data_IF_270903205799
#
_entry.id   IF_270903205799
#
_cell.length_a   1.000
_cell.length_b   1.000
_cell.length_c   1.000
_cell.angle_alpha   90.00
_cell.angle_beta   90.00
_cell.angle_gamma   90.00
#
_symmetry.space_group_name_H-M   'P 1'
#
loop_
_entity.id
_entity.type
_entity.pdbx_description
1 polymer ?
#
# COMPACT_ATOMS: atom_id res chain seq x y z
N UNK A 1 -5.80 -2.78 -8.31
CA UNK A 1 -4.96 -2.50 -9.20
C UNK A 1 -5.02 -1.99 -10.99
N UNK A 2 -6.04 -2.78 -11.42
CA UNK A 2 -5.84 -2.47 -12.50
C UNK A 2 -6.54 -1.19 -13.12
N UNK A 3 -7.43 -0.70 -12.68
CA UNK A 3 -7.84 1.27 -12.83
C UNK A 3 -6.75 1.93 -12.31
N UNK A 4 -6.25 1.60 -11.64
CA UNK A 4 -5.33 2.79 -11.11
C UNK A 4 -3.76 2.67 -11.91
N UNK A 5 -3.44 1.75 -12.46
CA UNK A 5 -2.36 1.38 -13.82
C UNK A 5 -2.91 2.06 -14.82
N UNK A 6 -4.13 1.90 -15.39
CA UNK A 6 -4.67 2.60 -16.12
C UNK A 6 -4.82 3.70 -16.09
N UNK A 7 -5.17 4.62 -14.86
CA UNK A 7 -5.28 5.95 -14.88
C UNK A 7 -3.76 6.49 -14.89
N UNK A 8 -2.90 5.76 -14.47
CA UNK A 8 -0.97 6.01 -14.46
C UNK A 8 -0.56 6.38 -15.33
N UNK A 9 -1.38 5.24 -16.15
CA UNK A 9 -0.94 4.94 -17.81
C UNK A 9 -1.14 6.18 -18.51
N UNK A 10 -2.83 6.80 -18.57
CA UNK A 10 -2.84 7.54 -19.18
C UNK A 10 -2.46 9.09 -18.96
N UNK A 11 -2.07 9.16 -17.39
CA UNK A 11 -1.40 10.38 -17.01
C UNK A 11 0.15 10.78 -17.56
N UNK A 12 0.56 9.57 -17.46
CA UNK A 12 1.90 9.20 -18.21
C UNK A 12 1.79 9.70 -19.91
N UNK A 13 0.94 9.05 -20.34
CA UNK A 13 0.55 9.65 -21.99
C UNK A 13 0.41 10.94 -22.05
N UNK A 14 -0.46 11.76 -21.19
CA UNK A 14 -0.98 13.17 -21.26
C UNK A 14 -0.01 14.01 -20.97
N UNK A 15 1.03 13.63 -19.91
CA UNK A 15 2.70 14.31 -19.66
C UNK A 15 3.53 14.25 -20.54
N UNK A 16 4.06 12.96 -21.24
CA UNK A 16 4.78 12.43 -22.28
C UNK A 16 5.26 13.00 -23.07
N UNK A 17 4.67 14.14 -23.54
CA UNK A 17 4.24 15.34 -24.94
C UNK A 17 4.84 16.28 -25.13
N UNK A 18 5.65 16.69 -26.28
CA UNK A 18 6.51 18.50 -26.42
C UNK A 18 5.73 19.55 -25.62
N UNK A 19 4.29 19.10 -25.82
CA UNK A 19 3.67 20.25 -25.30
C UNK A 19 2.22 19.73 -24.57
N UNK A 20 2.44 20.06 -23.57
CA UNK A 20 1.22 19.71 -22.84
C UNK A 20 -0.25 20.23 -22.47
N UNK A 21 -1.51 19.65 -22.91
CA UNK A 21 -2.76 20.65 -22.94
C UNK A 21 -3.24 19.76 -22.42
N UNK A 22 -3.14 20.63 -21.18
CA UNK A 22 -4.08 20.60 -20.14
C UNK A 22 -5.55 21.45 -20.23
N UNK A 23 -6.01 21.99 -20.93
CA UNK A 23 -7.49 22.23 -21.66
C UNK A 23 -7.89 21.22 -21.94
N UNK A 24 -7.55 20.42 -22.39
CA UNK A 24 -7.81 19.35 -23.22
C UNK A 24 -8.58 18.05 -21.39
N UNK A 25 -7.74 17.92 -20.71
CA UNK A 25 -8.01 16.96 -19.82
C UNK A 25 -8.93 16.85 -18.97
N UNK A 26 -9.82 16.02 -18.73
CA UNK A 26 -11.00 15.60 -18.13
C UNK A 26 -10.75 15.52 -16.79
N UNK A 27 -11.86 16.02 -15.49
CA UNK A 27 -11.74 15.94 -14.29
C UNK A 27 -11.19 15.13 -13.60
N UNK A 28 -11.33 13.68 -14.42
CA UNK A 28 -10.54 12.66 -13.96
C UNK A 28 -9.00 12.72 -13.82
N UNK A 29 -8.89 13.10 -14.98
CA UNK A 29 -7.14 13.28 -15.28
C UNK A 29 -6.58 14.25 -14.15
N UNK A 30 -7.09 15.37 -14.35
CA UNK A 30 -6.97 16.42 -13.15
C UNK A 30 -7.32 15.48 -11.58
N UNK A 31 -8.13 14.90 -11.11
CA UNK A 31 -7.80 14.33 -10.22
C UNK A 31 -7.11 13.10 -9.93
N UNK A 32 -6.27 12.46 -10.79
CA UNK A 32 -5.33 11.55 -10.97
C UNK A 32 -3.90 12.60 -10.32
N UNK A 33 -3.83 13.47 -11.23
CA UNK A 33 -2.64 14.13 -11.42
C UNK A 33 -2.61 15.04 -10.19
N UNK A 34 -3.52 15.70 -9.45
CA UNK A 34 -3.65 16.14 -8.12
C UNK A 34 -3.08 15.26 -6.76
N UNK A 35 -4.29 14.50 -7.17
CA UNK A 35 -3.99 13.05 -5.87
C UNK A 35 -2.34 12.39 -5.94
N UNK A 36 -1.84 12.47 -6.85
CA UNK A 36 -0.57 11.76 -7.71
C UNK A 36 0.52 13.05 -6.56
N UNK A 37 0.67 14.31 -7.15
CA UNK A 37 1.74 15.08 -6.75
C UNK A 37 0.79 15.37 -5.12
N UNK A 38 0.17 15.28 -4.74
CA UNK A 38 -0.39 15.20 -3.02
C UNK A 38 0.96 14.19 -2.02
N UNK A 39 0.04 12.99 -2.48
CA UNK A 39 0.93 11.90 -2.48
C UNK A 39 1.84 11.21 -1.92
N UNK A 40 2.80 11.67 -3.42
CA UNK A 40 4.00 11.08 -3.67
C UNK A 40 5.17 12.64 -3.63
N UNK A 41 4.32 13.89 -3.23
CA UNK A 41 5.26 15.29 -2.82
C UNK A 41 6.15 15.57 -4.32
N UNK A 42 5.81 14.76 -5.55
CA UNK A 42 6.23 15.07 -6.85
C UNK A 42 5.35 16.06 -7.83
N UNK A 43 6.35 16.95 -7.78
CA UNK A 43 5.34 17.91 -8.79
C UNK A 43 5.80 18.05 -9.96
N UNK A 44 4.91 17.25 -10.82
CA UNK A 44 4.64 17.00 -12.12
C UNK A 44 5.23 17.71 -13.38
N UNK A 45 4.79 19.02 -12.79
CA UNK A 45 4.91 20.35 -14.23
C UNK A 45 5.22 21.40 -13.32
N UNK A 46 6.42 21.84 -13.66
CA UNK A 46 7.14 23.12 -12.71
C UNK A 46 6.44 24.31 -13.22
N UNK A 47 5.62 24.67 -14.62
CA UNK A 47 5.34 26.09 -14.97
C UNK A 47 6.25 25.90 -16.26
N UNK A 48 6.84 25.43 -16.76
CA UNK A 48 7.58 25.38 -17.91
C UNK A 48 8.25 23.93 -18.75
N UNK A 49 8.36 22.96 -18.08
CA UNK A 49 8.29 21.67 -18.45
C UNK A 49 7.85 20.28 -17.57
N UNK A 50 7.96 19.13 -18.20
CA UNK A 50 7.62 18.19 -17.07
C UNK A 50 8.65 17.82 -16.38
N UNK A 51 8.21 17.60 -14.94
CA UNK A 51 9.37 17.04 -13.80
C UNK A 51 10.10 15.86 -14.40
N UNK A 52 11.06 15.54 -14.54
CA UNK A 52 12.07 14.54 -15.29
C UNK A 52 11.54 13.18 -13.37
N UNK A 53 11.52 13.63 -12.54
CA UNK A 53 11.56 13.20 -11.97
C UNK A 53 10.14 12.39 -11.00
N UNK A 54 9.07 13.27 -11.50
CA UNK A 54 7.88 13.16 -11.50
C UNK A 54 7.55 11.68 -12.45
N UNK A 55 8.14 11.92 -13.40
CA UNK A 55 7.65 11.06 -14.55
C UNK A 55 8.40 9.59 -14.68
N UNK A 56 9.50 9.71 -13.71
CA UNK A 56 9.93 8.13 -13.06
C UNK A 56 9.31 8.18 -12.00
N UNK A 57 8.72 8.58 -11.01
CA UNK A 57 7.78 8.64 -10.11
C UNK A 57 6.34 7.66 -10.41
N UNK A 58 5.78 8.36 -11.73
CA UNK A 58 4.64 7.35 -12.18
C UNK A 58 4.97 6.40 -12.36
N UNK A 59 5.98 6.42 -13.56
CA UNK A 59 6.87 5.24 -13.82
C UNK A 59 6.82 3.98 -12.97
N UNK A 60 8.07 4.11 -11.86
CA UNK A 60 7.98 3.53 -10.61
C UNK A 60 6.69 3.08 -10.18
N UNK A 61 5.91 3.89 -10.14
CA UNK A 61 4.42 4.01 -9.01
C UNK A 61 3.51 2.48 -10.32
N UNK A 62 3.49 2.86 -11.31
CA UNK A 62 2.19 1.68 -12.58
C UNK A 62 3.39 0.80 -12.23
N UNK A 63 4.88 0.26 -12.08
CA UNK A 63 5.74 -0.94 -12.23
C UNK A 63 5.39 -1.51 -10.91
N UNK A 64 4.98 -1.19 -9.57
CA UNK A 64 4.56 -1.43 -8.32
C UNK A 64 3.34 -1.98 -8.94
N UNK A 65 2.67 -1.37 -9.31
CA UNK A 65 1.01 -1.58 -9.64
C UNK A 65 0.66 -2.41 -10.35
N UNK A 66 1.50 -3.08 -11.13
CA UNK A 66 1.92 -4.18 -12.13
C UNK A 66 1.87 -5.34 -11.36
N UNK A 67 3.13 -5.04 -10.76
CA UNK A 67 3.73 -6.33 -9.98
C UNK A 67 2.74 -6.59 -9.21
N UNK A 68 1.98 -5.89 -8.01
CA UNK A 68 0.48 -6.09 -7.41
C UNK A 68 -0.79 -6.45 -7.88
N UNK A 69 -1.05 -6.56 -9.39
CA UNK A 69 -1.55 -6.69 -10.20
C UNK A 69 -1.49 -8.30 -10.89
N UNK A 70 -0.55 -8.71 -11.49
CA UNK A 70 -0.02 -9.69 -12.21
C UNK A 70 0.69 -10.70 -11.42
N UNK A 71 1.15 -10.75 -9.93
CA UNK A 71 0.94 -11.31 -8.72
C UNK A 71 -0.41 -11.68 -8.36
N UNK A 72 -1.63 -11.22 -8.15
CA UNK A 72 -2.64 -11.29 -7.48
C UNK A 72 -3.23 -12.03 -8.18
N UNK A 73 -3.65 -11.64 -10.10
CA UNK A 73 -3.90 -12.47 -10.87
C UNK A 73 -3.88 -13.74 -11.70
N UNK A 74 -2.22 -14.19 -11.10
CA UNK A 74 -2.07 -15.89 -10.80
C UNK A 74 -1.83 -16.25 -9.82
N UNK A 75 -2.66 -15.78 -8.56
CA UNK A 75 -2.28 -16.08 -7.06
C UNK A 75 -2.29 -17.67 -7.13
N UNK A 76 -2.93 -18.41 -8.00
CA UNK A 76 -3.35 -19.96 -8.07
C UNK A 76 -1.95 -20.79 -8.75
N UNK A 77 -1.16 -20.52 -9.24
CA UNK A 77 0.55 -20.30 -10.00
C UNK A 77 1.47 -20.10 -9.17
N UNK A 78 1.47 -19.41 -8.28
CA UNK A 78 1.85 -18.26 -7.49
C UNK A 78 2.04 -19.38 -5.90
N UNK A 79 1.55 -20.32 -5.57
CA UNK A 79 1.16 -21.73 -4.85
C UNK A 79 2.37 -22.27 -4.98
N UNK A 80 3.43 -22.60 -4.39
CA UNK A 80 3.57 -22.86 -3.22
C UNK A 80 3.85 -21.65 -2.34
N UNK A 81 4.23 -19.80 -2.85
CA UNK A 81 5.22 -19.26 -2.65
C UNK A 81 4.28 -18.16 -1.51
N UNK A 82 2.99 -18.19 -1.44
CA UNK A 82 2.44 -16.85 -0.51
C UNK A 82 1.13 -17.90 0.04
N UNK A 83 1.41 -17.65 1.57
CA UNK A 83 0.33 -17.93 2.54
C UNK A 83 -0.62 -16.88 2.91
N UNK A 84 -1.82 -17.22 2.94
CA UNK A 84 -2.53 -15.82 3.71
C UNK A 84 -3.54 -16.44 4.72
N UNK A 85 -3.03 -16.05 6.32
CA UNK A 85 -4.02 -16.37 7.19
C UNK A 85 -4.94 -15.74 7.86
N UNK A 86 -6.04 -16.13 8.49
CA UNK A 86 -7.18 -15.04 9.61
C UNK A 86 -6.36 -14.98 11.15
N UNK A 87 -5.76 -15.38 11.34
CA UNK A 87 -4.87 -15.71 12.39
C UNK A 87 -3.67 -16.10 12.28
N UNK A 88 -2.70 -16.25 13.95
CA UNK A 88 -1.25 -16.80 13.97
C UNK A 88 -1.28 -18.35 13.95
N UNK A 89 -2.02 -19.29 13.57
CA UNK A 89 -2.32 -20.57 13.55
C UNK A 89 -1.06 -21.63 12.92
N UNK A 90 -0.43 -20.21 11.63
CA UNK A 90 0.47 -21.16 11.06
C UNK A 90 1.61 -21.20 11.42
N UNK A 91 1.90 -20.39 13.14
CA UNK A 91 3.01 -20.35 13.59
C UNK A 91 3.08 -21.52 14.72
N UNK A 92 4.37 -21.91 14.92
CA UNK A 92 4.53 -23.25 16.07
C UNK A 92 5.68 -22.63 17.53
N UNK A 93 5.84 -22.84 18.14
CA UNK A 93 7.15 -22.76 18.93
C UNK A 93 7.97 -23.68 18.54
N UNK A 94 7.60 -25.26 17.90
CA UNK A 94 8.27 -26.19 17.36
C UNK A 94 8.49 -26.28 16.08
N UNK A 95 9.71 -27.09 15.66
CA UNK A 95 10.13 -27.55 14.35
C UNK A 95 8.96 -29.26 14.22
N UNK A 96 8.91 -29.55 13.16
CA UNK A 96 8.09 -30.71 12.58
C UNK A 96 8.42 -32.03 13.32
N UNK A 97 9.79 -32.02 14.36
CA UNK A 97 10.11 -32.73 14.81
C UNK A 97 9.68 -32.87 16.56
N UNK A 98 9.46 -31.61 16.82
CA UNK A 98 9.23 -31.12 17.95
C UNK A 98 10.49 -30.43 18.46
N UNK A 99 11.15 -29.66 17.80
CA UNK A 99 12.63 -29.53 18.23
C UNK A 99 12.39 -27.93 18.38
N UNK A 100 13.13 -27.01 19.51
CA UNK A 100 12.99 -25.58 19.84
C UNK A 100 14.00 -24.90 18.58
N UNK A 101 13.97 -24.12 18.42
CA UNK A 101 15.07 -23.34 17.50
C UNK A 101 16.64 -23.05 18.42
N UNK A 102 17.83 -23.66 18.23
CA UNK A 102 18.78 -23.83 19.00
C UNK A 102 20.03 -22.76 18.33
N UNK A 103 20.54 -22.13 19.18
CA UNK A 103 21.73 -20.89 18.64
C UNK A 103 22.76 -21.98 18.83
N UNK A 104 24.01 -20.89 17.72
CA UNK A 104 24.95 -21.66 18.02
C UNK A 104 26.02 -22.34 18.88
N UNK A 105 25.49 -21.83 20.09
CA UNK A 105 26.11 -22.13 21.38
C UNK A 105 25.33 -23.50 21.99
N UNK A 106 24.28 -23.99 21.61
CA UNK A 106 23.19 -24.74 21.54
C UNK A 106 22.57 -24.39 22.82
N UNK A 107 22.14 -22.90 23.19
CA UNK A 107 21.00 -22.69 24.09
C UNK A 107 19.60 -22.42 22.90
N UNK A 108 18.65 -22.53 23.63
CA UNK A 108 17.58 -22.74 23.11
C UNK A 108 17.06 -20.99 23.16
N UNK A 109 16.50 -20.90 21.92
CA UNK A 109 15.46 -19.36 21.85
C UNK A 109 14.12 -19.38 21.90
N UNK A 110 13.24 -19.22 22.34
CA UNK A 110 11.98 -19.11 22.53
C UNK A 110 11.47 -18.32 21.61
N UNK A 111 11.88 -17.09 21.43
CA UNK A 111 11.79 -16.06 20.45
C UNK A 111 11.55 -16.27 19.18
N UNK A 112 12.17 -17.16 18.50
CA UNK A 112 11.92 -17.76 17.14
C UNK A 112 11.15 -18.58 17.07
N UNK A 113 10.17 -18.66 15.77
CA UNK A 113 8.81 -19.63 15.76
C UNK A 113 9.09 -20.24 14.23
N UNK A 114 8.49 -21.47 14.04
CA UNK A 114 8.51 -22.34 13.23
C UNK A 114 7.38 -22.37 12.14
N UNK A 115 7.60 -21.74 10.67
CA UNK A 115 6.37 -21.71 10.20
C UNK A 115 5.70 -23.21 9.63
N UNK A 116 4.79 -23.13 10.15
CA UNK A 116 3.86 -24.69 9.70
C UNK A 116 3.09 -24.77 9.00
N UNK A 117 2.95 -23.68 8.12
CA UNK A 117 1.83 -23.33 7.36
C UNK A 117 2.49 -24.30 6.13
N UNK A 118 3.10 -25.03 5.51
CA UNK A 118 3.65 -26.02 4.58
C UNK A 118 4.70 -25.34 3.56
N UNK A 119 4.83 -23.94 3.80
CA UNK A 119 5.44 -23.57 2.53
C UNK A 119 6.71 -23.46 2.78
N UNK A 120 7.35 -24.44 4.04
CA UNK A 120 8.92 -24.57 4.58
C UNK A 120 9.49 -23.22 4.56
N UNK A 121 8.90 -22.03 5.27
CA UNK A 121 10.07 -20.96 5.31
C UNK A 121 10.48 -21.53 6.26
N UNK A 122 10.26 -22.02 7.50
CA UNK A 122 11.24 -22.49 8.46
C UNK A 122 11.16 -21.71 9.65
N UNK A 123 12.59 -21.72 10.49
CA UNK A 123 12.62 -20.51 11.28
C UNK A 123 12.51 -19.07 11.05
N UNK A 124 11.78 -18.52 11.62
CA UNK A 124 11.42 -16.60 11.43
C UNK A 124 11.82 -16.17 12.89
N UNK A 125 12.87 -15.49 12.76
CA UNK A 125 13.17 -14.87 13.46
C UNK A 125 12.65 -13.85 14.15
N UNK A 126 12.58 -13.34 15.18
CA UNK A 126 11.78 -12.35 16.31
C UNK A 126 12.07 -10.38 15.63
N UNK A 127 11.02 -9.81 15.20
CA UNK A 127 12.11 -8.42 15.14
C UNK A 127 12.39 -8.10 16.54
N UNK A 128 13.51 -7.18 16.14
CA UNK A 128 14.71 -6.35 17.27
C UNK A 128 13.74 -5.76 17.95
N UNK A 129 13.60 -5.59 19.15
CA UNK A 129 12.99 -4.92 20.27
C UNK A 129 11.48 -4.72 20.38
N UNK A 130 10.27 -5.56 19.44
CA UNK A 130 9.21 -6.21 19.70
C UNK A 130 8.67 -7.46 19.72
N UNK A 131 9.39 -8.46 19.25
CA UNK A 131 9.44 -9.80 19.41
C UNK A 131 8.65 -9.78 18.03
N UNK A 132 8.19 -11.06 17.40
CA UNK A 132 7.48 -11.42 16.62
C UNK A 132 6.09 -10.64 16.29
N UNK A 133 5.70 -9.85 15.41
CA UNK A 133 4.29 -9.07 15.11
C UNK A 133 3.57 -10.54 15.10
N UNK A 134 2.14 -10.70 16.17
CA UNK A 134 0.76 -11.10 15.90
C UNK A 134 0.00 -10.81 16.19
N UNK A 135 -1.15 -11.51 15.74
CA UNK A 135 -2.14 -10.55 16.22
C UNK A 135 -2.64 -11.04 17.60
N UNK A 136 -2.38 -11.70 18.55
CA UNK A 136 -2.28 -11.83 20.01
C UNK A 136 -1.91 -11.12 20.84
N UNK A 137 -0.46 -10.47 20.09
CA UNK A 137 0.06 -9.49 21.07
C UNK A 137 0.33 -8.12 20.53
N UNK A 138 -0.11 -7.39 19.84
CA UNK A 138 -0.33 -6.08 19.97
C UNK A 138 -1.95 -5.13 19.63
N UNK A 139 -2.57 -4.94 20.52
CA UNK A 139 -3.91 -4.99 20.67
C UNK A 139 -4.35 -3.52 19.45
N UNK A 140 -3.56 -3.69 18.08
CA UNK A 140 -3.90 -2.45 17.33
C UNK A 140 -3.48 -3.60 16.00
N UNK A 141 -2.82 -4.51 15.46
CA UNK A 141 -2.64 -5.11 14.42
C UNK A 141 -3.46 -5.22 13.79
N UNK A 142 -4.03 -4.67 12.10
CA UNK A 142 -5.23 -4.84 11.16
C UNK A 142 -4.56 -6.59 10.39
N UNK A 143 -3.55 -6.24 10.07
CA UNK A 143 -2.73 -7.42 9.18
C UNK A 143 -1.35 -7.12 9.29
N UNK A 144 -0.39 -8.12 9.08
CA UNK A 144 0.98 -7.59 9.10
C UNK A 144 1.72 -9.06 7.61
N UNK A 145 2.82 -8.92 7.77
CA UNK A 145 3.07 -9.35 6.12
C UNK A 145 4.93 -10.30 6.33
N UNK A 146 5.27 -11.14 6.59
CA UNK A 146 6.32 -11.69 6.74
C UNK A 146 6.82 -12.63 5.45
N UNK A 147 8.37 -12.20 5.10
CA UNK A 147 9.36 -12.80 4.10
C UNK A 147 9.66 -13.49 4.45
N UNK A 148 10.42 -14.44 3.67
CA UNK A 148 11.25 -15.39 3.69
C UNK A 148 12.89 -14.71 3.26
N UNK A 149 13.77 -14.67 4.46
CA UNK A 149 15.00 -13.86 3.56
C UNK A 149 15.96 -14.23 2.34
N UNK A 150 15.48 -15.63 1.64
CA UNK A 150 16.71 -16.00 0.84
C UNK A 150 15.71 -15.95 -0.48
N UNK A 151 14.56 -16.52 -0.49
CA UNK A 151 13.37 -16.75 -1.46
C UNK A 151 12.47 -15.62 -1.34
N UNK A 152 11.42 -15.83 -2.40
CA UNK A 152 10.62 -15.13 -2.62
C UNK A 152 9.07 -15.50 -2.08
N UNK A 153 8.91 -15.70 -0.67
CA UNK A 153 7.88 -16.38 -0.33
C UNK A 153 7.39 -15.54 1.25
N UNK A 154 6.23 -15.53 1.31
CA UNK A 154 5.73 -14.56 1.84
C UNK A 154 4.02 -15.47 2.59
N UNK A 155 4.24 -14.64 3.80
CA UNK A 155 3.06 -15.15 4.41
C UNK A 155 2.18 -13.84 5.07
N UNK A 156 1.15 -13.40 4.73
CA UNK A 156 0.17 -12.50 5.13
C UNK A 156 -0.34 -12.82 5.85
N UNK A 157 -0.59 -12.47 7.23
CA UNK A 157 -1.89 -12.71 8.33
C UNK A 157 -2.83 -11.19 8.50
N UNK A 158 -4.28 -11.85 8.45
CA UNK A 158 -4.66 -10.72 8.95
C UNK A 158 -5.77 -11.18 9.92
N UNK A 159 -5.72 -9.88 11.16
CA UNK A 159 -6.16 -10.50 12.49
C UNK A 159 -8.02 -10.41 12.38
N UNK A 160 -8.43 -11.52 12.99
CA UNK A 160 -9.82 -11.98 13.50
C UNK A 160 -10.39 -10.53 13.91
N UNK A 161 -10.04 -9.78 14.37
CA UNK A 161 -10.93 -8.72 15.29
C UNK A 161 -11.73 -8.26 13.97
N UNK A 162 -10.83 -7.34 13.23
CA UNK A 162 -10.85 -6.59 12.40
C UNK A 162 -11.04 -6.65 10.71
N UNK A 163 -10.91 -8.12 10.68
CA UNK A 163 -11.62 -8.81 9.68
C UNK A 163 -13.48 -9.13 9.88
N UNK A 164 -13.73 -9.58 11.01
CA UNK A 164 -14.86 -9.34 11.42
C UNK A 164 -15.85 -8.23 10.65
N UNK A 165 -15.07 -7.09 11.74
CA UNK A 165 -15.61 -5.85 11.89
C UNK A 165 -15.79 -5.03 9.94
N UNK A 166 -14.95 -5.71 8.85
CA UNK A 166 -14.71 -4.85 8.15
C UNK A 166 -16.11 -6.07 6.94
N UNK A 167 -15.94 -7.47 7.03
CA UNK A 167 -17.13 -8.51 6.44
C UNK A 167 -18.63 -7.75 7.36
N UNK A 168 -18.83 -7.45 8.75
CA UNK A 168 -20.10 -6.56 9.34
C UNK A 168 -20.32 -5.47 8.40
N UNK A 169 -19.37 -4.13 8.53
CA UNK A 169 -19.62 -3.41 7.46
C UNK A 169 -20.52 -3.56 6.20
N UNK A 170 -19.93 -4.61 5.72
CA UNK A 170 -20.35 -4.91 4.06
C UNK A 170 -20.11 -3.70 3.27
N UNK A 171 -19.28 -3.11 3.31
CA UNK A 171 -18.72 -2.04 2.48
C UNK A 171 -17.33 -2.67 1.90
N UNK A 172 -17.04 -2.61 0.94
CA UNK A 172 -15.70 -2.74 -0.26
C UNK A 172 -15.90 -1.96 -0.93
N UNK A 173 -14.22 -1.57 -1.83
CA UNK A 173 -13.69 -0.92 -3.16
C UNK A 173 -14.94 -0.65 -4.26
N UNK A 174 -16.03 -2.08 -4.57
CA UNK A 174 -16.83 -1.82 -5.48
C UNK A 174 -18.25 -0.77 -4.89
N UNK A 175 -18.70 -1.24 -3.74
CA UNK A 175 -19.41 -0.81 -3.41
C UNK A 175 -19.73 1.29 -2.72
N UNK A 176 -18.40 1.08 -2.46
CA UNK A 176 -17.73 2.98 -2.62
C UNK A 176 -17.49 3.47 -3.73
N UNK A 177 -17.03 2.75 -4.77
CA UNK A 177 -16.53 3.49 -6.41
C UNK A 177 -18.05 4.26 -6.90
N UNK A 178 -19.02 3.64 -6.60
CA UNK A 178 -20.61 3.47 -7.39
C UNK A 178 -21.23 5.01 -6.67
N UNK A 179 -20.72 5.55 -5.55
CA UNK A 179 -21.41 6.65 -4.83
C UNK A 179 -21.08 7.80 -5.36
N UNK A 180 -21.34 8.84 -5.22
CA UNK A 180 -20.73 10.18 -5.67
C UNK A 180 -21.06 10.94 -4.14
N UNK A 181 -20.27 11.40 -3.59
CA UNK A 181 -20.21 11.85 -2.00
C UNK A 181 -20.03 13.27 -2.39
N UNK A 182 -20.53 13.85 -1.32
CA UNK A 182 -20.49 15.12 -1.11
C UNK A 182 -19.35 15.60 -0.57
N UNK A 183 -18.58 17.01 -0.18
CA UNK A 183 -17.60 17.38 -0.12
C UNK A 183 -17.58 17.11 1.30
N UNK A 184 -16.67 16.77 1.57
CA UNK A 184 -16.10 15.76 3.15
C UNK A 184 -16.82 14.95 3.43
N UNK A 185 -17.47 14.38 2.72
CA UNK A 185 -18.58 13.92 3.76
C UNK A 185 -18.00 12.25 4.49
N UNK A 186 -16.66 11.98 3.32
CA UNK A 186 -15.95 10.86 3.70
C UNK A 186 -14.76 11.19 3.54
N UNK A 187 -13.63 10.31 4.16
CA UNK A 187 -12.35 10.18 4.20
C UNK A 187 -11.90 8.62 3.54
N UNK A 188 -10.49 8.81 2.72
CA UNK A 188 -9.87 7.61 2.71
C UNK A 188 -9.31 7.16 3.82
N UNK A 189 -8.65 7.47 4.88
CA UNK A 189 -9.25 6.77 6.22
C UNK A 189 -10.59 5.86 6.45
N UNK A 190 -11.69 6.57 6.44
CA UNK A 190 -12.92 5.67 6.91
C UNK A 190 -12.94 4.38 6.00
N UNK A 191 -12.33 4.31 4.59
CA UNK A 191 -12.54 3.15 3.13
C UNK A 191 -11.15 2.79 3.96
N UNK A 192 -10.24 2.66 4.10
CA UNK A 192 -8.85 1.82 4.98
C UNK A 192 -9.45 0.94 5.82
N UNK A 193 -10.23 1.62 6.67
CA UNK A 193 -10.86 0.88 8.02
C UNK A 193 -12.21 0.38 8.13
N UNK A 194 -12.33 0.05 6.69
CA UNK A 194 -14.12 -0.89 6.32
C UNK A 194 -13.74 -1.33 4.84
N UNK A 195 -12.69 -1.57 4.25
CA UNK A 195 -12.48 -2.04 3.11
C UNK A 195 -11.07 -3.09 2.88
N UNK A 196 -11.13 -4.47 3.37
CA UNK A 196 -10.18 -5.07 3.24
C UNK A 196 -9.38 -5.41 2.07
N UNK A 197 -9.94 -4.71 0.84
CA UNK A 197 -9.33 -4.87 -0.62
C UNK A 197 -8.34 -3.75 -0.18
N UNK A 198 -8.45 -2.96 0.56
CA UNK A 198 -7.51 -1.63 0.76
C UNK A 198 -6.01 -2.39 1.59
N UNK A 199 -6.21 -3.18 2.52
CA UNK A 199 -5.77 -3.82 3.35
C UNK A 199 -5.16 -4.83 2.82
N UNK A 200 -5.53 -5.20 1.78
CA UNK A 200 -4.78 -6.40 1.34
C UNK A 200 -4.08 -5.91 0.34
N UNK A 201 -4.23 -4.40 -0.38
CA UNK A 201 -3.56 -4.00 -1.54
C UNK A 201 -2.41 -3.58 -0.48
N UNK A 202 -2.16 -3.25 0.65
CA UNK A 202 -1.07 -2.50 1.59
C UNK A 202 -0.29 -4.05 1.77
N UNK A 203 -0.85 -5.18 2.94
CA UNK A 203 -0.20 -6.20 2.42
C UNK A 203 0.53 -7.01 1.49
N UNK A 204 -0.18 -6.91 0.10
CA UNK A 204 0.23 -7.13 -1.03
C UNK A 204 1.50 -6.60 -1.56
N UNK A 205 1.64 -5.39 -1.09
CA UNK A 205 3.03 -4.10 -1.53
C UNK A 205 3.99 -4.92 -0.70
N UNK A 206 4.02 -5.28 0.60
CA UNK A 206 5.05 -6.19 0.92
C UNK A 206 5.56 -7.13 0.94
N UNK A 207 4.49 -7.87 0.33
CA UNK A 207 4.98 -9.32 0.43
C UNK A 207 5.64 -10.02 -1.31
N UNK A 208 7.05 -10.31 -0.63
CA UNK A 208 8.26 -10.73 -1.10
C UNK A 208 8.05 -11.63 -2.47
N UNK A 209 6.71 -12.92 -2.29
CA UNK A 209 6.44 -13.75 -3.22
C UNK A 209 5.69 -13.14 -3.99
N UNK A 210 4.90 -11.40 -4.01
CA UNK A 210 4.21 -10.66 -5.15
C UNK A 210 4.79 -9.83 -5.83
N UNK A 211 5.62 -9.01 -5.33
CA UNK A 211 6.82 -8.25 -5.66
C UNK A 211 7.74 -8.46 -6.18
N UNK A 212 8.64 -9.59 -5.42
CA UNK A 212 10.36 -9.80 -5.19
C UNK A 212 10.33 -9.12 -4.59
N UNK A 213 11.91 -9.71 -3.91
CA UNK A 213 12.43 -9.13 -2.79
C UNK A 213 13.23 -7.43 -3.16
N UNK A 214 13.32 -7.20 -4.28
CA UNK A 214 13.93 -5.80 -5.45
C UNK A 214 12.61 -4.29 -5.09
N UNK A 215 11.23 -4.88 -4.81
CA UNK A 215 10.09 -3.98 -5.22
C UNK A 215 9.05 -4.03 -3.90
N UNK A 216 9.22 -4.70 -3.15
CA UNK A 216 8.48 -4.44 -1.65
C UNK A 216 8.95 -3.43 -1.20
N UNK A 217 8.08 -2.75 -0.32
CA UNK A 217 7.51 -1.81 -0.13
C UNK A 217 7.50 -1.86 1.62
N UNK A 218 7.55 -0.77 2.29
CA UNK A 218 7.85 -0.48 3.47
C UNK A 218 6.66 0.33 4.74
N UNK A 219 6.92 0.05 5.60
CA UNK A 219 6.34 0.87 6.57
C UNK A 219 7.51 2.09 6.71
N UNK A 220 7.65 2.91 5.90
CA UNK A 220 8.52 4.49 6.43
C UNK A 220 7.91 5.26 7.62
N UNK A 221 8.48 5.70 7.72
CA UNK A 221 7.93 6.68 9.39
C UNK A 221 8.17 7.86 8.83
N UNK A 222 6.92 8.67 9.45
CA UNK A 222 7.34 10.38 9.61
C UNK A 222 7.02 10.29 10.91
N UNK A 223 8.07 11.78 11.63
CA UNK A 223 7.64 11.56 13.22
C UNK A 223 7.58 10.69 13.99
N UNK A 224 8.76 10.13 13.35
CA UNK A 224 8.55 8.39 14.54
C UNK A 224 7.70 7.44 14.17
N UNK A 225 7.05 7.37 13.94
CA UNK A 225 5.76 6.66 13.51
C UNK A 225 5.42 5.99 12.15
N UNK A 226 5.17 4.92 12.29
CA UNK A 226 4.89 4.53 11.01
C UNK A 226 4.21 5.29 9.78
N UNK A 227 4.43 5.46 9.08
CA UNK A 227 3.70 6.55 7.59
C UNK A 227 2.05 5.81 7.60
N UNK A 228 1.09 5.74 8.41
CA UNK A 228 0.12 4.81 7.99
C UNK A 228 -1.37 6.02 8.27
N UNK A 229 -2.18 5.77 7.57
CA UNK A 229 -3.24 7.23 7.67
C UNK A 229 -2.86 8.51 6.53
N UNK A 230 -3.75 9.42 5.75
CA UNK A 230 -3.44 10.18 4.83
C UNK A 230 -2.49 10.97 5.19
N UNK A 231 -2.51 11.82 6.49
CA UNK A 231 -1.67 12.31 7.01
C UNK A 231 -0.50 12.36 7.25
N UNK A 232 0.05 10.79 7.70
CA UNK A 232 1.61 10.43 7.83
C UNK A 232 2.11 10.40 6.68
N UNK A 233 0.78 9.67 5.38
CA UNK A 233 1.61 9.67 3.66
C UNK A 233 1.98 10.51 3.59
N UNK A 234 1.55 12.01 3.93
CA UNK A 234 1.47 13.32 2.81
C UNK A 234 2.73 13.99 3.57
N UNK A 235 2.64 13.85 4.80
CA UNK A 235 3.89 13.96 5.49
C UNK A 235 5.37 13.40 5.21
N UNK A 236 5.28 12.33 5.03
CA UNK A 236 6.14 11.11 4.10
C UNK A 236 6.49 11.90 2.90
N UNK A 237 5.53 12.58 2.14
CA UNK A 237 5.92 12.63 0.94
C UNK A 237 6.49 13.97 0.78
N UNK A 238 6.27 14.85 1.92
CA UNK A 238 7.07 16.29 2.25
C UNK A 238 8.32 16.02 2.31
N UNK A 239 8.79 15.07 3.26
CA UNK A 239 9.82 14.23 3.57
C UNK A 239 10.64 13.55 2.50
N UNK A 240 10.14 12.77 2.16
CA UNK A 240 10.92 12.04 0.89
C UNK A 240 10.11 11.76 0.03
N UNK A 241 9.98 11.96 -1.08
CA UNK A 241 9.24 11.66 -2.18
C UNK A 241 9.45 10.04 -2.48
N UNK A 242 10.71 9.51 -2.48
CA UNK A 242 11.31 8.26 -2.91
C UNK A 242 10.74 7.02 -1.82
N UNK A 243 10.70 7.54 -0.10
CA UNK A 243 10.08 7.05 0.64
C UNK A 243 8.49 6.59 0.46
N UNK A 244 7.85 7.65 -0.03
CA UNK A 244 6.55 7.94 -0.04
C UNK A 244 6.00 6.99 -1.66
N UNK A 245 7.02 7.20 -2.62
CA UNK A 245 6.54 6.02 -3.56
C UNK A 245 6.82 4.82 -3.58
N UNK A 246 7.64 3.92 -2.40
CA UNK A 246 7.66 2.73 -1.51
C UNK A 246 7.03 2.14 -0.08
N UNK A 247 5.81 3.08 -0.18
CA UNK A 247 5.37 3.08 1.22
C UNK A 247 4.03 2.42 1.49
N UNK A 248 3.68 1.34 1.61
CA UNK A 248 2.43 -0.02 1.27
C UNK A 248 1.54 1.37 1.16
N UNK A 249 0.98 1.96 2.51
CA UNK A 249 -0.02 3.19 2.75
C UNK A 249 -0.35 3.74 1.86
N UNK A 250 1.16 4.38 1.10
CA UNK A 250 0.83 5.44 0.06
C UNK A 250 0.05 4.95 -0.82
N UNK A 251 0.82 3.48 -1.48
CA UNK A 251 0.39 2.58 -2.85
C UNK A 251 -1.24 2.30 -2.41
N UNK A 252 -1.95 2.07 -1.13
CA UNK A 252 -2.77 1.07 -0.96
C UNK A 252 -3.92 2.60 -1.11
N UNK A 253 -4.13 3.34 -0.44
CA UNK A 253 -4.71 4.42 -0.60
C UNK A 253 -4.61 5.03 -2.12
N UNK A 254 -3.66 5.63 -2.62
CA UNK A 254 -3.59 5.94 -3.95
C UNK A 254 -4.64 5.35 -4.92
N UNK A 255 -4.22 3.77 -4.96
CA UNK A 255 -5.27 2.78 -5.88
C UNK A 255 -6.64 3.00 -5.22
N UNK A 256 -7.05 2.84 -3.90
CA UNK A 256 -8.50 3.51 -3.43
C UNK A 256 -8.43 4.46 -3.96
N UNK A 257 -8.22 5.60 -4.11
CA UNK A 257 -8.31 6.90 -4.49
C UNK A 257 -8.98 6.83 -6.15
N UNK A 258 -7.86 6.02 -6.91
CA UNK A 258 -7.98 5.90 -8.23
C UNK A 258 -9.30 5.14 -8.36
N UNK A 259 -10.00 4.12 -7.29
CA UNK A 259 -10.63 3.01 -7.87
C UNK A 259 -12.10 4.02 -7.53
N UNK A 260 -12.07 5.10 -6.95
CA UNK A 260 -13.07 5.78 -6.54
C UNK A 260 -13.49 7.01 -6.82
N UNK A 261 -13.64 6.59 -8.38
CA UNK A 261 -13.44 7.68 -9.44
C UNK A 261 -14.69 8.84 -9.47
N UNK A 262 -15.79 8.00 -8.78
CA UNK A 262 -16.59 9.74 -8.92
C UNK A 262 -16.21 10.78 -8.11
N UNK A 263 -15.57 10.76 -7.34
CA UNK A 263 -14.31 12.15 -6.44
C UNK A 263 -13.52 12.07 -6.41
N UNK A 264 -12.68 13.17 -6.25
CA UNK A 264 -11.28 13.52 -6.01
C UNK A 264 -10.80 13.58 -4.55
N UNK A 265 -9.43 13.10 -3.86
CA UNK A 265 -9.37 12.49 -3.13
C UNK A 265 -7.78 13.12 -2.78
N UNK A 266 -7.23 14.38 -3.66
CA UNK A 266 -6.41 15.28 -3.24
C UNK A 266 -5.78 15.36 -1.97
N UNK A 267 -7.36 15.83 -1.10
CA UNK A 267 -7.07 16.31 -0.27
C UNK A 267 -7.71 15.40 1.23
N UNK A 268 -7.52 14.00 0.92
CA UNK A 268 -7.95 13.02 1.76
C UNK A 268 -9.04 12.71 2.12
N UNK A 269 -9.91 14.09 1.67
CA UNK A 269 -11.18 13.97 2.03
C UNK A 269 -12.37 13.68 0.46
N UNK A 270 -13.41 13.27 0.76
CA UNK A 270 -14.17 13.12 -0.79
C UNK A 270 -14.30 14.81 -1.15
N UNK A 271 -13.98 15.26 -2.51
CA UNK A 271 -14.41 16.28 -2.81
C UNK A 271 -15.18 16.02 -4.32
N UNK A 272 -15.76 17.08 -4.53
CA UNK A 272 -16.80 17.03 -6.54
C UNK A 272 -15.45 17.09 -7.15
N UNK A 273 -15.87 15.90 -8.45
CA UNK A 273 -14.63 15.90 -9.37
C UNK A 273 -14.68 17.96 -10.01
N UNK A 274 -13.34 18.39 -9.64
CA UNK A 274 -13.46 19.68 -10.38
C UNK A 274 -12.15 19.84 -10.98
N UNK A 275 -12.09 20.67 -12.26
CA UNK A 275 -10.43 21.29 -12.84
C UNK A 275 -9.82 21.81 -11.98
N UNK A 276 -8.97 20.73 -11.27
CA UNK A 276 -8.40 21.66 -10.49
C UNK A 276 -7.46 21.36 -8.87
N UNK A 277 -6.97 21.14 -8.41
CA UNK A 277 -7.14 21.66 -7.04
C UNK A 277 -6.44 23.41 -6.88
N UNK A 278 -5.88 23.60 -7.60
CA UNK A 278 -5.36 24.76 -8.14
C UNK A 278 -5.80 25.73 -8.50
N UNK A 279 -7.18 25.43 -9.14
CA UNK A 279 -7.76 26.63 -9.04
C UNK A 279 -8.69 26.89 -7.27
N UNK A 280 -9.14 25.52 -6.82
CA UNK A 280 -9.73 26.19 -5.23
C UNK A 280 -8.50 26.57 -4.52
N UNK A 281 -7.28 27.02 -5.05
CA UNK A 281 -6.22 27.75 -4.17
C UNK A 281 -5.56 26.28 -2.89
N UNK A 282 -5.26 25.40 -2.76
CA UNK A 282 -4.93 24.22 -2.16
C UNK A 282 -3.59 23.97 -2.16
N UNK A 283 -3.34 24.08 -3.31
CA UNK A 283 -1.47 23.71 -3.34
C UNK A 283 -0.28 24.44 -3.60
N UNK A 284 -0.01 25.00 -2.73
CA UNK A 284 1.57 25.73 -2.39
C UNK A 284 2.24 24.85 -2.35
N UNK A 285 2.89 23.95 -3.07
CA UNK A 285 4.01 23.12 -2.97
C UNK A 285 5.08 24.39 -2.39
N UNK A 286 5.27 24.37 -1.07
CA UNK A 286 6.23 25.27 -0.88
C UNK A 286 7.91 24.46 -1.00
N UNK A 287 8.04 24.86 -2.02
CA UNK A 287 9.47 24.41 -2.54
C UNK A 287 10.50 24.46 -1.19
N UNK A 288 11.22 23.66 -0.86
CA UNK A 288 12.24 23.95 0.09
C UNK A 288 13.17 25.30 -0.04
#
# INVERSE_FOLDING_TARGET
MDVANERVTNLINLVSVSNVAFDTWTTEDWSTYDTFETMFGLQIWDGTDVNTAALNGLQTLLKLGEKIYDGVSDIGGIDPSLDIWCDDAWETATDSDGSYFENEDGSVDLDYVWDNSGNNIGWIPPNPGVGLITCGNTESVVAYNLDHKVDDISIITICEDWLVDMIDSGKNLQSQSGTTYSAGATSLQDVVDSCLSVVLIHEFSHADAIMGSAYSTKDYTYNGEAAYGWENIVGLATQSSSQALYNADSIALFSAAMYMNKNTWWTGNSQPLSYTALSAGGLIFLAP
#
